data_IF_946124347145
#
_entry.id   IF_946124347145
#
_cell.length_a   1.000
_cell.length_b   1.000
_cell.length_c   1.000
_cell.angle_alpha   90.00
_cell.angle_beta   90.00
_cell.angle_gamma   90.00
#
_symmetry.space_group_name_H-M   'P 1'
#
loop_
_entity.id
_entity.type
_entity.pdbx_description
1 polymer ?
#
# COMPACT_ATOMS: atom_id res chain seq x y z
N UNK A 1 9.84 33.05 -11.49
CA UNK A 1 8.81 32.46 -10.28
C UNK A 1 8.85 31.33 -10.13
N UNK A 2 9.05 30.34 -9.35
CA UNK A 2 9.32 29.01 -9.07
C UNK A 2 7.91 28.85 -9.01
N UNK A 3 7.71 27.49 -9.54
CA UNK A 3 6.77 26.64 -9.20
C UNK A 3 6.24 26.13 -8.38
N UNK A 4 5.06 26.37 -7.15
CA UNK A 4 4.96 25.72 -6.01
C UNK A 4 5.19 24.53 -5.75
N UNK A 5 5.88 24.38 -4.98
CA UNK A 5 6.05 23.14 -4.73
C UNK A 5 4.84 21.69 -3.89
N UNK A 6 4.25 20.83 -5.09
CA UNK A 6 3.18 20.45 -5.11
C UNK A 6 2.88 19.63 -3.90
N UNK A 7 4.18 19.11 -3.10
CA UNK A 7 4.37 18.36 -2.09
C UNK A 7 4.62 19.02 -0.68
N UNK A 8 4.78 20.44 -0.88
CA UNK A 8 5.16 21.38 0.16
C UNK A 8 4.32 21.10 1.77
N UNK A 9 2.64 21.25 1.33
CA UNK A 9 1.98 21.26 2.44
C UNK A 9 1.70 19.81 2.91
N UNK A 10 1.85 18.93 1.96
CA UNK A 10 2.13 17.09 2.68
C UNK A 10 3.23 16.89 3.55
N UNK A 11 4.47 17.64 3.34
CA UNK A 11 5.03 17.46 4.16
C UNK A 11 5.49 18.09 5.64
N UNK A 12 4.66 19.50 5.16
CA UNK A 12 4.50 20.10 6.92
C UNK A 12 3.82 19.54 7.74
N UNK A 13 2.82 19.01 7.00
CA UNK A 13 1.61 18.17 7.63
C UNK A 13 2.01 16.86 8.68
N UNK A 14 3.29 16.13 7.78
CA UNK A 14 3.92 14.73 8.18
C UNK A 14 4.95 15.67 9.08
N UNK A 15 5.41 16.78 9.05
CA UNK A 15 6.22 16.74 10.14
C UNK A 15 5.64 17.24 11.60
N UNK A 16 4.46 18.29 11.63
CA UNK A 16 3.33 17.81 12.55
C UNK A 16 3.13 16.67 13.26
N UNK A 17 3.10 15.90 12.37
CA UNK A 17 2.31 14.38 13.00
C UNK A 17 3.70 13.54 13.83
N UNK A 18 4.69 13.91 13.66
CA UNK A 18 6.27 13.13 13.78
C UNK A 18 6.36 14.18 15.28
N UNK A 19 6.44 15.45 15.47
CA UNK A 19 6.56 16.63 16.32
C UNK A 19 5.24 15.72 17.30
N UNK A 20 4.00 15.47 17.18
CA UNK A 20 3.05 15.37 17.92
C UNK A 20 3.12 13.85 18.94
N UNK A 21 4.22 13.28 18.75
CA UNK A 21 4.93 12.29 19.60
C UNK A 21 3.83 10.63 19.51
N UNK A 22 3.73 10.27 20.41
CA UNK A 22 3.26 8.70 20.23
C UNK A 22 1.84 8.54 20.27
N UNK A 23 0.67 8.05 19.10
CA UNK A 23 -0.62 8.12 18.79
C UNK A 23 -0.89 6.87 19.93
N UNK A 24 -1.96 6.34 20.52
CA UNK A 24 -2.45 5.90 21.81
C UNK A 24 -3.35 4.72 20.79
N UNK A 25 -3.67 3.66 21.24
CA UNK A 25 -4.14 2.67 20.10
C UNK A 25 -5.35 2.41 19.36
N UNK A 26 -6.31 3.49 20.46
CA UNK A 26 -7.43 3.47 19.80
C UNK A 26 -7.94 4.76 18.63
N UNK A 27 -6.38 5.61 18.31
CA UNK A 27 -6.39 6.19 16.71
C UNK A 27 -5.37 5.93 16.38
N UNK A 28 -4.96 4.71 16.20
CA UNK A 28 -3.91 4.22 15.37
C UNK A 28 -4.51 4.07 14.22
N UNK A 29 -4.35 3.74 12.80
CA UNK A 29 -4.70 3.54 11.39
C UNK A 29 -4.29 2.80 11.03
N UNK A 30 -5.04 2.58 9.65
CA UNK A 30 -4.03 1.52 8.48
C UNK A 30 -3.37 2.18 7.75
N UNK A 31 -2.52 1.93 7.37
CA UNK A 31 -1.46 2.16 6.26
C UNK A 31 -1.46 1.32 4.80
N UNK A 32 -2.12 1.94 3.57
CA UNK A 32 -3.23 1.67 2.55
C UNK A 32 -1.80 1.55 1.67
N UNK A 33 -1.14 0.90 0.77
CA UNK A 33 0.41 1.08 0.15
C UNK A 33 -0.29 0.47 -1.12
N UNK A 34 -0.43 1.58 -2.30
CA UNK A 34 -0.59 1.01 -3.40
C UNK A 34 0.28 1.14 -4.33
N UNK A 35 0.66 -0.19 -5.06
CA UNK A 35 1.61 -0.58 -6.22
C UNK A 35 0.95 -0.06 -7.60
N UNK A 36 2.23 -0.24 -8.34
CA UNK A 36 1.27 -0.54 -9.94
C UNK A 36 0.68 -1.90 -10.28
N UNK A 37 0.41 -2.52 -9.67
CA UNK A 37 -0.67 -3.62 -10.15
C UNK A 37 -2.05 -2.78 -10.31
N UNK A 38 -2.58 -3.48 -11.31
CA UNK A 38 -4.31 -3.20 -12.20
C UNK A 38 -5.19 -4.26 -11.53
N UNK A 39 -4.67 -5.32 -11.44
CA UNK A 39 -4.81 -6.47 -10.53
C UNK A 39 -5.57 -6.42 -9.93
N UNK A 40 -6.99 -6.18 -9.24
CA UNK A 40 -7.96 -5.99 -8.08
C UNK A 40 -7.87 -4.56 -7.77
N UNK A 41 -7.38 -3.65 -8.39
CA UNK A 41 -6.78 -2.01 -7.87
C UNK A 41 -8.36 -1.62 -7.66
N UNK A 42 -9.89 -1.87 -8.11
CA UNK A 42 -10.94 -0.97 -7.85
C UNK A 42 -11.47 -1.98 -6.32
N UNK A 43 -11.10 -3.06 -6.17
CA UNK A 43 -11.61 -3.84 -5.20
C UNK A 43 -10.56 -3.04 -3.90
N UNK A 44 -9.35 -3.26 -3.97
CA UNK A 44 -8.35 -3.12 -3.20
C UNK A 44 -8.69 -1.53 -2.56
N UNK A 45 -9.03 -0.60 -3.77
CA UNK A 45 -9.07 0.63 -3.15
C UNK A 45 -11.28 0.60 -2.44
N UNK A 46 -11.61 0.25 -2.68
CA UNK A 46 -12.80 -0.35 -2.14
C UNK A 46 -12.76 -0.73 -0.63
N UNK A 47 -12.51 -1.55 -0.41
CA UNK A 47 -12.01 -1.87 0.82
C UNK A 47 -10.76 -1.34 1.52
N UNK A 48 -10.06 -0.57 1.34
CA UNK A 48 -9.19 0.24 1.82
C UNK A 48 -10.21 1.80 2.32
N UNK A 49 -11.09 2.49 1.25
CA UNK A 49 -12.19 3.30 1.52
C UNK A 49 -13.04 2.68 2.41
N UNK A 50 -13.79 1.45 2.87
CA UNK A 50 -14.77 0.87 3.77
C UNK A 50 -13.82 1.50 5.51
N UNK A 51 -12.75 1.39 5.29
CA UNK A 51 -12.15 1.24 6.74
C UNK A 51 -12.26 2.30 7.69
N UNK A 52 -12.97 2.36 8.90
CA UNK A 52 -12.93 4.01 9.80
C UNK A 52 -11.97 4.92 9.83
N UNK A 53 -10.54 4.37 9.44
CA UNK A 53 -9.26 5.22 9.27
C UNK A 53 -8.34 4.64 8.90
N UNK A 54 -8.14 5.08 7.56
CA UNK A 54 -6.84 4.94 6.17
C UNK A 54 -6.21 6.00 5.82
N UNK A 55 -5.12 5.99 5.73
CA UNK A 55 -4.09 6.98 4.96
C UNK A 55 -3.07 5.78 3.94
N UNK A 56 -3.79 6.83 2.86
CA UNK A 56 -3.36 5.76 1.53
C UNK A 56 -1.55 6.09 0.97
N UNK A 57 -1.13 5.35 0.97
CA UNK A 57 0.87 5.63 0.45
C UNK A 57 0.89 5.04 -1.09
N UNK A 58 1.10 6.16 -1.72
CA UNK A 58 1.35 5.74 -3.22
C UNK A 58 2.49 5.80 -4.20
N UNK A 59 3.20 4.95 -4.33
CA UNK A 59 4.13 4.38 -5.46
C UNK A 59 3.93 4.89 -6.68
N UNK A 60 5.24 5.52 -7.02
CA UNK A 60 4.99 6.44 -8.66
C UNK A 60 4.45 5.03 -9.34
N UNK A 61 4.59 4.07 -9.62
CA UNK A 61 4.09 3.28 -10.68
C UNK A 61 2.58 3.02 -10.00
N UNK A 62 2.02 3.16 -8.76
CA UNK A 62 0.77 3.38 -8.88
C UNK A 62 -0.08 4.63 -9.30
N UNK A 63 0.44 5.77 -8.75
CA UNK A 63 0.23 7.40 -9.53
C UNK A 63 0.22 7.25 -10.90
N UNK A 64 0.62 6.20 -11.74
CA UNK A 64 0.70 6.15 -13.07
C UNK A 64 -0.70 5.23 -14.05
N UNK A 65 -1.01 3.97 -12.67
CA UNK A 65 -2.08 3.46 -13.39
C UNK A 65 -3.23 3.40 -12.63
N UNK A 66 -3.38 4.56 -12.06
CA UNK A 66 -4.79 4.65 -11.34
C UNK A 66 -5.73 5.54 -12.15
N UNK A 67 -5.07 6.54 -12.95
CA UNK A 67 -5.83 6.92 -14.28
C UNK A 67 -6.48 5.85 -15.35
N UNK A 68 -5.96 4.66 -15.36
CA UNK A 68 -6.49 3.64 -15.80
C UNK A 68 -7.06 3.16 -15.56
N UNK A 69 -7.85 2.78 -14.27
CA UNK A 69 -8.85 2.59 -14.01
C UNK A 69 -9.66 3.39 -13.03
N UNK A 70 -10.07 4.64 -13.97
CA UNK A 70 -10.84 5.80 -13.54
C UNK A 70 -10.24 6.28 -12.20
N UNK A 71 -8.98 6.29 -11.52
CA UNK A 71 -8.72 6.92 -10.02
C UNK A 71 -8.11 7.89 -10.30
N UNK A 72 -7.73 8.68 -9.23
CA UNK A 72 -6.54 10.19 -9.01
C UNK A 72 -6.49 9.76 -7.84
N UNK A 73 -5.21 11.04 -7.72
CA UNK A 73 -4.93 11.19 -6.18
C UNK A 73 -5.94 12.25 -5.84
N UNK A 74 -7.00 13.29 -6.31
CA UNK A 74 -7.79 13.91 -6.56
C UNK A 74 -8.66 12.99 -6.03
N UNK A 75 -9.58 12.31 -6.52
CA UNK A 75 -10.72 11.05 -6.63
C UNK A 75 -10.13 10.31 -5.36
N UNK A 76 -9.24 9.83 -4.49
CA UNK A 76 -8.78 9.29 -3.39
C UNK A 76 -9.09 10.46 -1.96
N UNK A 77 -8.53 11.64 -2.41
CA UNK A 77 -8.61 12.60 -1.05
C UNK A 77 -10.00 12.95 -1.38
N UNK A 78 -10.95 13.06 -2.25
CA UNK A 78 -12.55 13.40 -2.25
C UNK A 78 -13.22 11.88 -1.74
N UNK A 79 -13.16 10.86 -1.80
CA UNK A 79 -13.28 9.48 -0.93
C UNK A 79 -13.03 9.56 0.09
N UNK A 80 -12.16 10.11 0.45
CA UNK A 80 -11.19 9.73 2.34
C UNK A 80 -12.05 10.77 2.53
N UNK A 81 -12.56 12.17 2.09
CA UNK A 81 -13.62 13.58 3.00
C UNK A 81 -12.94 13.55 4.08
N UNK A 82 -11.52 13.95 4.35
CA UNK A 82 -10.97 14.49 5.48
C UNK A 82 -10.71 13.57 6.50
N UNK A 83 -11.29 11.81 6.20
CA UNK A 83 -11.11 10.85 7.46
C UNK A 83 -9.30 10.47 7.28
N UNK A 84 -8.87 10.57 6.02
CA UNK A 84 -7.41 9.98 5.88
C UNK A 84 -6.07 10.95 5.39
N UNK A 85 -5.27 10.40 4.41
CA UNK A 85 -4.63 11.34 3.97
C UNK A 85 -3.99 10.28 2.27
N UNK A 86 -3.54 11.55 1.95
CA UNK A 86 -2.69 10.45 0.37
C UNK A 86 -1.36 10.88 0.37
N UNK A 87 -0.45 10.28 0.53
CA UNK A 87 0.86 10.15 1.04
C UNK A 87 1.81 9.92 -0.79
N UNK A 88 2.34 10.26 -1.19
CA UNK A 88 2.84 10.18 -2.59
C UNK A 88 4.55 9.80 -2.26
N UNK A 89 4.99 8.88 -2.83
CA UNK A 89 6.36 8.34 -3.39
C UNK A 89 7.12 9.58 -3.75
N UNK A 90 7.93 10.40 -2.69
CA UNK A 90 8.67 11.78 -3.31
C UNK A 90 10.00 11.55 -3.01
N UNK A 91 10.85 12.14 -3.21
CA UNK A 91 12.47 12.12 -2.98
C UNK A 91 12.64 11.75 -1.66
N UNK A 92 11.29 11.80 -0.89
CA UNK A 92 11.86 12.19 0.97
C UNK A 92 10.85 10.79 1.56
N UNK A 93 11.04 9.78 1.30
CA UNK A 93 10.40 8.68 1.79
C UNK A 93 10.63 8.57 3.06
N UNK A 94 11.37 8.90 3.85
CA UNK A 94 11.45 9.10 5.40
C UNK A 94 11.14 9.42 6.43
N UNK A 95 10.21 10.48 5.74
CA UNK A 95 9.21 10.97 6.90
C UNK A 95 8.17 10.36 7.15
N UNK A 96 7.10 9.52 5.91
CA UNK A 96 6.36 8.51 6.05
C UNK A 96 6.62 7.16 6.73
N UNK A 97 7.75 6.90 6.90
CA UNK A 97 8.20 5.62 7.51
C UNK A 97 8.53 6.25 9.02
N UNK A 98 8.65 7.53 9.64
CA UNK A 98 8.59 7.70 11.03
C UNK A 98 7.13 7.79 11.35
N UNK A 99 6.07 7.82 11.26
CA UNK A 99 4.94 7.18 11.55
C UNK A 99 4.85 6.70 12.18
N UNK A 100 5.66 5.23 11.43
CA UNK A 100 5.49 3.83 12.12
C UNK A 100 6.34 3.79 13.85
N UNK A 101 6.88 4.98 13.79
CA UNK A 101 7.55 4.97 15.20
C UNK A 101 7.02 5.84 16.17
N UNK A 102 6.41 6.42 15.78
CA UNK A 102 5.18 6.79 16.30
C UNK A 102 3.94 6.38 16.75
N UNK A 103 3.62 5.29 16.25
CA UNK A 103 2.38 4.29 17.09
C UNK A 103 1.29 4.97 15.71
N UNK A 104 1.23 5.86 14.83
CA UNK A 104 0.72 5.97 13.64
C UNK A 104 -0.47 5.08 13.36
N UNK A 105 0.16 4.05 12.79
CA UNK A 105 0.01 2.39 12.19
C UNK A 105 -0.45 1.25 13.22
N UNK A 106 -1.43 0.55 13.18
CA UNK A 106 -1.35 -0.77 13.45
C UNK A 106 -1.14 -1.63 12.48
N UNK A 107 -1.72 -1.86 11.65
CA UNK A 107 -1.67 -2.43 10.59
C UNK A 107 -1.47 -1.87 8.97
N UNK A 108 -0.37 -2.59 8.18
CA UNK A 108 0.83 -1.74 6.63
C UNK A 108 -0.27 -2.76 5.70
N UNK A 109 -0.90 -2.32 5.10
CA UNK A 109 -1.87 -3.46 4.06
C UNK A 109 -1.18 -3.05 2.45
N UNK A 110 -0.70 -3.52 2.06
CA UNK A 110 0.19 -3.39 0.58
C UNK A 110 -1.10 -3.92 -0.53
N UNK A 111 -1.70 -3.72 -1.10
CA UNK A 111 -3.03 -3.79 -1.94
C UNK A 111 -3.12 -3.27 -2.67
N UNK A 112 -3.06 -3.75 -4.20
CA UNK A 112 -2.35 -4.95 -4.30
C UNK A 112 -1.17 -5.00 -4.79
N UNK A 113 -0.41 -5.75 -4.18
CA UNK A 113 1.02 -5.87 -4.50
C UNK A 113 1.79 -6.45 -5.88
N UNK A 114 2.34 -6.02 -6.67
CA UNK A 114 2.95 -6.17 -7.83
C UNK A 114 3.80 -7.28 -7.62
N UNK A 115 4.18 -8.37 -8.15
CA UNK A 115 5.38 -9.35 -8.20
C UNK A 115 6.73 -8.75 -8.02
N UNK A 116 7.14 -7.57 -8.16
CA UNK A 116 8.52 -6.92 -8.01
C UNK A 116 8.27 -6.24 -6.94
N UNK A 117 7.12 -5.83 -6.09
CA UNK A 117 7.33 -5.76 -5.13
C UNK A 117 6.94 -6.40 -4.11
N UNK A 118 6.67 -7.51 -4.34
CA UNK A 118 6.59 -9.18 -3.42
C UNK A 118 8.06 -9.73 -3.45
N UNK A 119 8.76 -9.62 -4.72
CA UNK A 119 10.49 -9.98 -4.75
C UNK A 119 11.02 -9.17 -3.78
N UNK A 120 11.20 -7.51 -4.04
CA UNK A 120 11.53 -6.52 -3.03
C UNK A 120 11.46 -7.34 -1.76
N UNK A 121 10.27 -6.71 -1.15
CA UNK A 121 9.80 -7.75 0.32
C UNK A 121 10.53 -8.68 0.86
N UNK A 122 10.70 -9.95 0.04
CA UNK A 122 11.19 -10.77 0.30
C UNK A 122 12.93 -10.75 -0.26
N UNK A 123 13.51 -10.11 -0.78
CA UNK A 123 14.86 -9.83 -0.91
C UNK A 123 15.10 -8.97 0.27
N UNK A 124 14.17 -7.81 0.42
CA UNK A 124 14.85 -7.18 1.77
C UNK A 124 15.43 -5.95 0.99
N UNK A 125 14.62 -5.57 -0.24
CA UNK A 125 15.32 -4.39 -0.94
C UNK A 125 14.04 -3.07 -0.77
N UNK A 126 14.40 -1.95 0.00
CA UNK A 126 13.48 -1.37 0.53
C UNK A 126 13.67 0.27 0.13
N UNK A 127 13.58 0.36 -1.54
CA UNK A 127 13.83 1.29 -2.37
C UNK A 127 12.70 1.75 -2.76
N UNK A 128 11.56 1.68 -2.66
CA UNK A 128 10.59 2.63 -3.14
C UNK A 128 9.65 2.83 -1.24
N UNK A 129 8.75 3.67 -1.47
CA UNK A 129 7.75 3.78 -0.77
C UNK A 129 7.04 2.64 0.68
N UNK A 130 6.76 1.52 -0.74
CA UNK A 130 5.87 0.77 -0.43
C UNK A 130 6.67 -0.05 0.46
N UNK A 131 7.92 -0.70 -0.43
CA UNK A 131 8.95 -1.44 0.68
C UNK A 131 9.68 -1.32 1.68
N UNK A 132 10.19 0.42 1.84
CA UNK A 132 10.32 1.14 2.90
C UNK A 132 9.34 0.62 3.95
N UNK A 133 8.47 1.12 4.13
CA UNK A 133 6.74 1.09 5.07
C UNK A 133 7.25 -0.47 5.07
N UNK A 134 6.63 -1.09 4.14
CA UNK A 134 6.81 -2.85 4.91
C UNK A 134 7.52 -3.32 5.64
N UNK A 135 9.16 -2.90 5.30
CA UNK A 135 10.18 -3.70 5.82
C UNK A 135 10.25 -2.67 7.33
N UNK A 136 10.39 -1.41 7.63
CA UNK A 136 9.99 -1.22 8.67
C UNK A 136 8.81 -0.96 9.62
N UNK A 137 7.60 -1.82 9.19
CA UNK A 137 6.99 -2.48 9.82
C UNK A 137 6.69 -3.56 10.45
N UNK A 138 8.01 -4.29 9.55
CA UNK A 138 8.36 -5.64 10.42
C UNK A 138 8.98 -5.35 11.30
N UNK A 139 10.44 -4.30 11.35
CA UNK A 139 11.36 -4.17 12.40
C UNK A 139 10.29 -3.59 13.43
N UNK A 140 9.26 -2.78 13.60
CA UNK A 140 8.38 -2.45 14.80
C UNK A 140 7.33 -3.45 15.00
N UNK A 141 7.31 -4.66 14.66
CA UNK A 141 6.30 -5.77 15.02
C UNK A 141 4.85 -5.24 14.49
N UNK A 142 4.80 -4.48 13.50
CA UNK A 142 3.40 -4.15 12.74
C UNK A 142 2.80 -4.85 12.29
N UNK A 143 1.82 -5.57 12.44
CA UNK A 143 0.80 -6.46 11.20
C UNK A 143 0.89 -6.29 10.08
N UNK A 144 1.30 -6.97 8.81
CA UNK A 144 1.22 -6.43 7.34
C UNK A 144 0.69 -7.42 6.59
N UNK A 145 -0.27 -6.88 5.79
CA UNK A 145 -1.07 -7.86 4.76
C UNK A 145 -0.91 -7.18 4.02
N UNK A 146 -0.79 -8.15 2.66
CA UNK A 146 -0.27 -8.66 1.62
C UNK A 146 -0.65 -9.20 0.93
N UNK A 147 -1.53 -8.12 -0.30
CA UNK A 147 -1.99 -8.61 -1.41
C UNK A 147 -1.30 -8.91 -2.71
N UNK A 148 -1.26 -10.15 -2.59
CA UNK A 148 0.23 -10.98 -3.64
C UNK A 148 -1.54 -11.59 -5.34
N UNK A 149 -0.34 -9.94 -6.54
CA UNK A 149 -1.31 -10.23 -7.33
C UNK A 149 -0.79 -11.44 -8.15
N UNK A 150 0.25 -12.07 -8.85
CA UNK A 150 0.63 -13.20 -9.40
C UNK A 150 1.18 -14.32 -8.74
N UNK A 151 0.17 -14.98 -7.92
CA UNK A 151 -0.09 -16.50 -7.32
C UNK A 151 -0.46 -17.69 -8.05
N UNK A 152 -0.88 -17.48 -9.15
CA UNK A 152 -1.46 -19.12 -9.86
C UNK A 152 -0.44 -18.92 -11.15
N UNK A 153 -0.40 -19.87 -11.57
CA UNK A 153 0.90 -20.31 -13.02
C UNK A 153 -0.21 -19.37 -14.29
N UNK A 154 -1.56 -19.42 -13.82
CA UNK A 154 -2.05 -18.45 -15.08
C UNK A 154 -3.11 -17.21 -14.52
N UNK A 155 -3.02 -16.04 -14.64
CA UNK A 155 -4.12 -15.06 -13.89
C UNK A 155 -4.85 -14.05 -15.12
N UNK A 156 -5.66 -13.86 -14.97
CA UNK A 156 -6.89 -13.26 -15.66
C UNK A 156 -6.73 -11.95 -15.28
N UNK A 157 -6.78 -11.34 -15.94
CA UNK A 157 -7.07 -9.61 -15.32
C UNK A 157 -7.37 -8.84 -16.02
N UNK A 158 -8.10 -7.98 -16.07
CA UNK A 158 -8.76 -6.48 -16.25
C UNK A 158 -7.54 -5.47 -16.61
N UNK A 159 -7.48 -5.02 -17.72
CA UNK A 159 -6.59 -4.27 -18.45
C UNK A 159 -7.13 -2.90 -18.75
N UNK A 160 -6.60 -1.75 -18.90
CA UNK A 160 -6.86 -1.03 -19.82
C UNK A 160 -7.37 -1.26 -21.65
N UNK A 161 -8.62 -1.65 -21.85
CA UNK A 161 -9.03 -2.12 -22.97
C UNK A 161 -9.21 -3.83 -23.42
N UNK A 162 -9.32 -4.27 -22.02
CA UNK A 162 -9.72 -5.93 -21.77
C UNK A 162 -9.24 -6.79 -21.09
N UNK A 163 -9.56 -8.00 -20.93
CA UNK A 163 -8.90 -9.16 -20.14
C UNK A 163 -7.84 -9.52 -21.01
N UNK A 164 -6.85 -9.80 -19.78
CA UNK A 164 -5.69 -10.72 -20.59
C UNK A 164 -5.15 -11.59 -19.75
N UNK A 165 -4.66 -12.37 -20.59
CA UNK A 165 -4.43 -13.64 -19.72
C UNK A 165 -2.78 -13.33 -19.27
N UNK A 166 -1.88 -13.54 -18.53
CA UNK A 166 -0.69 -13.08 -17.89
C UNK A 166 -0.21 -14.75 -17.01
N UNK A 167 0.98 -15.18 -17.32
CA UNK A 167 1.68 -16.21 -17.23
C UNK A 167 2.59 -15.76 -16.55
N UNK A 168 2.86 -16.13 -14.65
CA UNK A 168 3.22 -15.82 -13.74
C UNK A 168 4.74 -16.49 -13.66
N UNK A 169 6.06 -15.69 -13.33
CA UNK A 169 7.02 -16.68 -13.56
C UNK A 169 7.42 -17.48 -12.52
N UNK A 170 8.21 -18.44 -12.89
CA UNK A 170 8.68 -19.55 -10.99
C UNK A 170 8.72 -18.69 -10.15
N UNK A 171 9.91 -17.53 -10.70
CA UNK A 171 10.04 -16.74 -9.10
C UNK A 171 9.23 -16.11 -8.63
N UNK A 172 8.28 -15.47 -9.41
CA UNK A 172 6.63 -14.93 -8.72
C UNK A 172 6.22 -15.97 -7.59
N UNK A 173 6.23 -17.29 -8.32
CA UNK A 173 5.23 -17.74 -7.44
C UNK A 173 6.07 -18.32 -6.05
N UNK A 174 7.34 -18.47 -6.38
CA UNK A 174 7.94 -18.61 -5.12
C UNK A 174 8.43 -17.68 -4.25
N UNK A 175 8.57 -16.27 -4.43
CA UNK A 175 8.57 -15.31 -3.88
C UNK A 175 7.31 -14.65 -3.29
N UNK A 176 5.88 -14.88 -3.46
CA UNK A 176 4.21 -15.71 -3.13
C UNK A 176 4.53 -16.46 -2.08
N UNK A 177 5.15 -17.37 -2.20
CA UNK A 177 5.24 -18.54 -0.98
C UNK A 177 6.11 -17.98 0.37
N UNK A 178 7.37 -18.15 -0.15
CA UNK A 178 8.08 -17.55 0.39
C UNK A 178 7.60 -16.40 1.55
N UNK A 179 6.99 -15.42 0.99
CA UNK A 179 6.91 -14.44 1.60
C UNK A 179 5.39 -14.60 2.99
N UNK A 180 4.67 -16.22 2.74
CA UNK A 180 3.97 -16.37 3.55
C UNK A 180 4.57 -17.01 4.75
N UNK A 181 5.77 -16.96 4.78
CA UNK A 181 6.41 -17.64 6.12
C UNK A 181 7.31 -16.53 7.13
N UNK A 182 7.48 -15.35 6.40
CA UNK A 182 7.67 -14.17 7.19
C UNK A 182 6.96 -13.36 8.29
N UNK A 183 7.70 -13.21 9.40
CA UNK A 183 6.64 -13.41 10.39
C UNK A 183 6.08 -11.45 10.08
N UNK A 184 4.69 -11.61 10.98
CA UNK A 184 4.31 -10.10 11.21
C UNK A 184 3.45 -9.56 9.55
N UNK A 185 3.19 -11.01 9.03
CA UNK A 185 2.77 -10.55 6.93
C UNK A 185 2.00 -11.71 7.32
N UNK A 186 0.79 -11.27 6.69
CA UNK A 186 -0.31 -12.39 6.16
C UNK A 186 -0.23 -12.03 4.66
N UNK A 187 0.04 -13.41 3.95
CA UNK A 187 -0.41 -13.35 2.39
C UNK A 187 -2.20 -13.24 1.98
N UNK A 188 -2.74 -12.76 1.05
CA UNK A 188 -3.85 -12.83 0.49
C UNK A 188 -4.00 -13.02 -0.92
N UNK A 189 -4.72 -13.35 -2.01
CA UNK A 189 -4.91 -13.78 -2.87
C UNK A 189 -6.12 -13.06 -3.84
N UNK A 190 -6.90 -12.75 -3.12
CA UNK A 190 -8.16 -12.24 -3.14
C UNK A 190 -8.78 -11.62 -2.63
N UNK A 191 -10.25 -10.82 -2.70
CA UNK A 191 -10.69 -9.88 -2.35
C UNK A 191 -11.63 -10.70 -1.02
N UNK A 192 -11.73 -12.00 -1.07
CA UNK A 192 -12.45 -12.03 -0.12
C UNK A 192 -11.39 -12.56 0.90
N UNK A 193 -10.10 -13.04 0.69
CA UNK A 193 -9.19 -13.27 1.74
C UNK A 193 -8.88 -11.94 2.24
N UNK A 194 -8.64 -11.12 1.19
CA UNK A 194 -8.28 -9.46 2.33
C UNK A 194 -9.70 -8.89 3.28
N UNK A 195 -10.68 -9.42 2.76
CA UNK A 195 -11.90 -8.61 3.50
C UNK A 195 -11.89 -9.34 4.90
N UNK A 196 -11.52 -10.81 4.31
CA UNK A 196 -11.37 -11.93 6.14
C UNK A 196 -10.37 -11.01 6.99
N UNK A 197 -8.82 -10.84 6.12
CA UNK A 197 -7.93 -10.47 6.79
C UNK A 197 -7.93 -8.80 8.01
N UNK A 198 -8.86 -7.81 7.19
CA UNK A 198 -9.17 -6.88 7.38
C UNK A 198 -10.59 -7.03 8.50
N UNK A 199 -10.80 -7.68 9.01
CA UNK A 199 -11.96 -7.93 9.86
C UNK A 199 -13.39 -7.36 9.00
N UNK A 200 -13.04 -7.45 8.10
CA UNK A 200 -15.09 -6.88 7.40
C UNK A 200 -15.52 -8.10 6.84
N UNK A 201 -17.00 -7.83 6.73
CA UNK A 201 -17.88 -8.78 7.20
C UNK A 201 -17.69 -9.48 4.93
#
# INVERSE_FOLDING_TARGET
MTKPDPGAADRHELEQLLAAGFVPAEKRRYAWLLTGSGHYLPECIAAALALPAVDFFLTRAAEEILPMYDWSVARLKEHLAGRGRVIRDSSHSAAPVGLLYRNHYHTVVVAPATSNTVAKCVAGISDTLATNMYAQAGKCRIASIVFACDTEPVVVTEAPGGQVILYPRAIDLANSDLLKSFEFTTVVTSPAELASALGQP
#
